data_IF_265158635562
#
_entry.id   IF_265158635562
#
_cell.length_a   1.000
_cell.length_b   1.000
_cell.length_c   1.000
_cell.angle_alpha   90.00
_cell.angle_beta   90.00
_cell.angle_gamma   90.00
#
_symmetry.space_group_name_H-M   'P 1'
#
loop_
_entity.id
_entity.type
_entity.pdbx_description
1 polymer ?
#
# COMPACT_ATOMS: atom_id res chain seq x y z
N UNK A 1 19.06 7.05 -20.82
CA UNK A 1 17.93 7.22 -19.62
C UNK A 1 18.60 6.78 -18.23
N UNK A 2 19.18 8.34 -17.49
CA UNK A 2 19.12 7.76 -16.27
C UNK A 2 18.19 6.48 -15.54
N UNK A 3 19.09 5.45 -14.53
CA UNK A 3 18.08 4.72 -13.97
C UNK A 3 16.85 5.73 -12.64
N UNK A 4 17.35 6.71 -12.62
CA UNK A 4 16.09 7.34 -11.07
C UNK A 4 15.40 7.77 -11.99
N UNK A 5 15.60 8.08 -13.11
CA UNK A 5 13.89 9.32 -13.99
C UNK A 5 13.38 8.05 -14.40
N UNK A 6 13.32 6.66 -14.60
CA UNK A 6 12.74 5.61 -14.87
C UNK A 6 11.98 5.69 -13.51
N UNK A 7 12.50 5.45 -11.97
CA UNK A 7 12.05 5.28 -10.80
C UNK A 7 11.32 6.51 -10.71
N UNK A 8 11.27 7.55 -11.13
CA UNK A 8 10.64 8.80 -10.88
C UNK A 8 9.20 8.49 -11.48
N UNK A 9 9.48 8.45 -13.11
CA UNK A 9 8.45 7.89 -13.47
C UNK A 9 7.40 7.14 -13.26
N UNK A 10 7.98 5.65 -12.94
CA UNK A 10 7.29 4.91 -12.29
C UNK A 10 6.83 4.73 -11.15
N UNK A 11 7.08 5.86 -10.26
CA UNK A 11 6.64 6.35 -8.73
C UNK A 11 5.05 6.82 -9.54
N UNK A 12 4.72 8.18 -10.07
CA UNK A 12 4.55 9.25 -10.96
C UNK A 12 3.08 8.36 -11.51
N UNK A 13 3.46 7.98 -12.21
CA UNK A 13 2.57 6.52 -13.08
C UNK A 13 2.12 5.86 -12.18
N UNK A 14 2.68 5.03 -10.66
CA UNK A 14 1.90 4.42 -9.79
C UNK A 14 0.89 5.46 -9.25
N UNK A 15 0.90 6.71 -8.69
CA UNK A 15 0.55 7.82 -8.33
C UNK A 15 -1.12 8.29 -9.09
N UNK A 16 -0.72 8.36 -10.45
CA UNK A 16 -1.44 8.52 -11.40
C UNK A 16 -2.45 6.86 -11.54
N UNK A 17 -2.17 6.17 -11.30
CA UNK A 17 -2.75 4.81 -11.56
C UNK A 17 -3.92 4.66 -9.72
N UNK A 18 -3.09 4.92 -8.94
CA UNK A 18 -3.82 5.06 -7.58
C UNK A 18 -5.34 5.75 -7.69
N UNK A 19 -4.57 7.24 -8.49
CA UNK A 19 -5.66 8.33 -8.35
C UNK A 19 -7.40 7.65 -8.81
N UNK A 20 -7.00 7.13 -10.64
CA UNK A 20 -7.29 7.08 -11.39
C UNK A 20 -8.46 6.39 -10.99
N UNK A 21 -7.64 4.85 -10.41
CA UNK A 21 -9.19 3.87 -9.82
C UNK A 21 -9.44 4.06 -8.78
N UNK A 22 -8.71 4.67 -7.15
CA UNK A 22 -9.79 5.89 -6.76
C UNK A 22 -10.93 6.48 -7.31
N UNK A 23 -10.22 7.97 -8.28
CA UNK A 23 -11.35 8.34 -8.72
C UNK A 23 -12.70 7.48 -9.66
N UNK A 24 -12.27 6.67 -10.04
CA UNK A 24 -13.38 5.91 -11.25
C UNK A 24 -14.51 5.32 -9.86
N UNK A 25 -13.35 4.93 -8.91
CA UNK A 25 -14.37 4.02 -8.11
C UNK A 25 -15.11 4.94 -6.74
N UNK A 26 -15.02 6.11 -7.20
CA UNK A 26 -15.88 7.22 -6.43
C UNK A 26 -17.02 7.23 -6.71
N UNK A 27 -17.39 7.33 -7.92
CA UNK A 27 -18.93 6.99 -8.38
C UNK A 27 -19.88 6.63 -7.72
N UNK A 28 -19.61 5.16 -7.10
CA UNK A 28 -20.40 4.07 -6.88
C UNK A 28 -21.01 4.55 -5.37
N UNK A 29 -22.69 4.42 -5.62
CA UNK A 29 -23.22 4.48 -3.93
C UNK A 29 -24.01 3.51 -3.55
N UNK A 30 -23.75 3.51 -2.30
CA UNK A 30 -24.75 2.01 -1.54
C UNK A 30 -26.14 2.94 -0.92
N UNK A 31 -26.87 2.37 -0.45
CA UNK A 31 -28.24 2.13 0.09
C UNK A 31 -27.99 2.99 1.27
N UNK A 32 -27.57 2.05 2.13
CA UNK A 32 -26.86 1.91 3.75
C UNK A 32 -25.44 2.83 3.71
N UNK A 33 -26.29 3.76 4.97
CA UNK A 33 -24.99 4.73 5.30
C UNK A 33 -23.80 3.92 5.69
N UNK A 34 -23.99 2.81 6.42
CA UNK A 34 -23.17 2.34 6.80
C UNK A 34 -22.29 1.68 5.70
N UNK A 35 -22.43 1.14 4.77
CA UNK A 35 -22.12 0.53 3.41
C UNK A 35 -21.03 1.58 2.65
N UNK A 36 -21.52 2.62 2.55
CA UNK A 36 -21.40 4.35 2.06
C UNK A 36 -20.08 4.57 2.62
N UNK A 37 -19.99 4.56 4.09
CA UNK A 37 -18.98 4.89 5.09
C UNK A 37 -17.70 3.81 5.21
N UNK A 38 -17.95 2.35 4.77
CA UNK A 38 -16.96 1.30 4.31
C UNK A 38 -16.16 1.67 3.07
N UNK A 39 -17.13 2.12 2.23
CA UNK A 39 -16.89 2.29 0.66
C UNK A 39 -15.72 3.60 0.85
N UNK A 40 -15.83 4.66 1.37
CA UNK A 40 -15.31 5.86 1.15
C UNK A 40 -13.89 5.58 2.21
N UNK A 41 -13.65 4.57 3.42
CA UNK A 41 -12.56 3.76 3.89
C UNK A 41 -12.07 3.53 3.08
N UNK A 42 -12.66 2.15 1.70
CA UNK A 42 -11.57 2.40 0.79
C UNK A 42 -11.11 2.52 -0.18
N UNK A 43 -11.89 4.39 -0.62
CA UNK A 43 -11.01 4.99 -1.38
C UNK A 43 -10.39 5.82 -0.59
N UNK A 44 -10.39 6.04 0.49
CA UNK A 44 -9.10 6.72 1.39
C UNK A 44 -8.00 5.89 1.45
N UNK A 45 -8.03 3.87 1.27
CA UNK A 45 -6.84 3.58 0.58
C UNK A 45 -6.36 4.02 -0.92
N UNK A 46 -6.81 4.04 -1.81
CA UNK A 46 -6.56 4.42 -3.22
C UNK A 46 -5.57 5.27 -3.36
N UNK A 47 -6.45 6.57 -2.80
CA UNK A 47 -6.01 7.81 -2.48
C UNK A 47 -5.06 8.02 -1.58
N UNK A 48 -4.91 7.82 -0.74
CA UNK A 48 -3.09 7.45 0.24
C UNK A 48 -2.57 6.70 -0.09
N UNK A 49 -2.61 5.79 -0.61
CA UNK A 49 -1.48 5.12 -1.62
C UNK A 49 -0.74 6.11 -2.88
N UNK A 50 -1.80 6.49 -3.17
CA UNK A 50 -1.52 7.42 -4.65
C UNK A 50 -0.84 8.66 -4.33
N UNK A 51 -0.96 9.46 -3.21
CA UNK A 51 -0.51 10.50 -2.22
C UNK A 51 0.65 9.72 -2.09
N UNK A 52 0.81 8.79 -0.99
CA UNK A 52 2.08 8.60 -1.07
C UNK A 52 3.46 8.39 -1.99
N UNK A 53 2.71 7.52 -3.22
CA UNK A 53 3.58 7.49 -4.71
C UNK A 53 4.07 8.96 -4.61
N UNK A 54 2.92 9.67 -4.93
CA UNK A 54 3.32 10.97 -5.60
C UNK A 54 4.40 11.81 -4.91
N UNK A 55 4.69 11.70 -3.41
CA UNK A 55 5.29 12.15 -2.63
C UNK A 55 6.74 11.70 -2.82
N UNK A 56 6.54 10.57 -2.93
CA UNK A 56 7.97 9.59 -3.15
C UNK A 56 9.03 9.68 -4.61
N UNK A 57 7.93 9.93 -5.42
CA UNK A 57 8.53 10.54 -6.66
C UNK A 57 8.70 12.17 -6.66
N UNK A 58 8.08 12.94 -6.01
CA UNK A 58 8.45 14.01 -5.93
C UNK A 58 9.51 14.29 -5.12
N UNK A 59 10.03 14.04 -3.86
CA UNK A 59 11.21 13.78 -3.31
C UNK A 59 12.37 13.24 -4.27
N UNK A 60 12.15 12.15 -4.89
CA UNK A 60 13.18 12.41 -5.52
C UNK A 60 13.17 13.02 -6.89
N UNK A 61 12.65 13.07 -7.52
CA UNK A 61 12.39 14.78 -8.70
C UNK A 61 13.17 16.31 -7.86
N UNK A 62 13.22 16.19 -6.82
CA UNK A 62 13.60 17.38 -6.25
C UNK A 62 15.47 17.26 -5.38
N UNK A 63 15.22 16.22 -5.09
CA UNK A 63 16.53 15.67 -4.90
C UNK A 63 17.60 15.90 -6.18
N UNK A 64 16.94 15.34 -7.13
CA UNK A 64 17.89 15.21 -8.81
C UNK A 64 18.05 17.05 -9.31
N UNK A 65 16.96 17.78 -9.00
CA UNK A 65 17.44 19.15 -9.24
C UNK A 65 18.02 20.10 -8.23
N UNK A 66 18.83 19.30 -7.38
CA UNK A 66 20.16 19.60 -6.71
C UNK A 66 19.44 20.48 -5.03
N UNK A 67 17.88 20.03 -4.80
CA UNK A 67 17.63 20.40 -3.40
C UNK A 67 18.16 19.62 -2.40
N UNK A 68 18.78 20.48 -1.67
CA UNK A 68 19.93 19.48 -0.69
C UNK A 68 18.90 19.75 1.04
N UNK A 69 17.95 20.54 1.13
CA UNK A 69 17.25 20.77 2.61
C UNK A 69 16.81 19.47 2.82
N UNK A 70 17.24 19.07 4.10
CA UNK A 70 16.93 17.95 4.60
C UNK A 70 16.15 17.76 5.50
N UNK A 71 15.12 18.91 6.09
CA UNK A 71 13.98 19.06 7.19
C UNK A 71 13.35 18.82 5.69
N UNK A 72 13.52 19.22 4.21
CA UNK A 72 12.15 18.68 3.28
C UNK A 72 11.59 17.68 2.71
N UNK A 73 12.48 17.00 2.44
CA UNK A 73 13.04 15.28 2.80
C UNK A 73 12.37 14.58 3.62
N UNK A 74 12.58 15.12 5.32
CA UNK A 74 11.82 14.48 6.48
C UNK A 74 10.80 14.57 6.26
N UNK A 75 10.30 15.72 6.33
CA UNK A 75 8.71 16.57 5.78
C UNK A 75 7.92 15.79 4.96
N UNK A 76 8.16 15.28 3.60
CA UNK A 76 7.82 14.08 2.42
C UNK A 76 7.54 13.09 3.24
N UNK A 77 8.71 12.26 3.38
CA UNK A 77 9.01 11.33 4.42
C UNK A 77 7.44 10.74 4.97
N UNK A 78 7.35 11.97 6.11
CA UNK A 78 6.60 12.02 7.33
C UNK A 78 5.12 11.93 6.69
N UNK A 79 5.03 12.82 5.86
CA UNK A 79 3.91 13.10 4.83
C UNK A 79 3.58 11.62 4.40
N UNK A 80 4.15 11.01 3.93
CA UNK A 80 4.37 9.84 2.68
C UNK A 80 3.66 8.76 3.64
N UNK A 81 4.48 8.50 4.70
CA UNK A 81 4.16 7.72 6.10
C UNK A 81 3.16 8.08 6.44
N UNK A 82 2.17 9.15 6.66
CA UNK A 82 1.01 9.39 7.41
C UNK A 82 0.09 9.61 6.26
N UNK A 83 0.09 9.53 5.06
CA UNK A 83 -0.56 9.00 4.02
C UNK A 83 -1.14 7.54 3.60
N UNK A 84 -0.26 6.88 3.52
CA UNK A 84 0.16 5.22 3.75
C UNK A 84 -0.24 4.58 5.13
N UNK A 85 -0.21 5.43 6.64
CA UNK A 85 -1.19 5.21 7.49
C UNK A 85 -2.65 5.09 7.30
N UNK A 86 -2.90 6.79 6.83
CA UNK A 86 -4.25 6.87 6.59
C UNK A 86 -5.14 5.56 5.28
N UNK A 87 -3.84 5.07 4.42
CA UNK A 87 -4.65 4.32 3.35
C UNK A 87 -4.80 2.80 4.02
N UNK A 88 -3.69 2.35 5.33
CA UNK A 88 -3.96 1.10 5.57
C UNK A 88 -5.26 1.10 6.64
N UNK A 89 -5.46 2.25 7.19
CA UNK A 89 -6.69 2.45 8.01
C UNK A 89 -8.03 1.92 7.26
N UNK A 90 -7.88 2.85 6.45
CA UNK A 90 -8.99 2.65 5.34
C UNK A 90 -9.43 1.20 4.66
N UNK A 91 -7.92 0.39 4.23
CA UNK A 91 -8.09 -0.49 3.59
C UNK A 91 -8.64 -1.87 4.67
N UNK A 92 -7.84 -1.89 5.81
CA UNK A 92 -8.39 -2.90 6.85
C UNK A 92 -10.04 -2.60 7.30
N UNK A 93 -9.79 -1.46 7.90
CA UNK A 93 -11.54 -0.57 8.23
C UNK A 93 -12.52 -1.21 7.36
N UNK A 94 -11.91 -1.43 5.64
CA UNK A 94 -13.13 -1.87 4.84
C UNK A 94 -13.17 -3.06 4.95
N UNK A 95 -12.01 -4.14 5.02
CA UNK A 95 -12.18 -5.63 5.15
C UNK A 95 -12.89 -5.90 6.18
N UNK A 96 -12.09 -5.54 7.70
CA UNK A 96 -12.97 -5.87 8.92
C UNK A 96 -14.42 -5.45 8.57
N UNK A 97 -15.25 -4.81 8.04
CA UNK A 97 -16.42 -4.44 8.11
C UNK A 97 -17.41 -5.37 6.88
N UNK A 98 -16.77 -5.60 5.44
CA UNK A 98 -17.06 -7.11 5.10
C UNK A 98 -16.92 -8.08 5.24
N UNK A 99 -16.16 -8.49 6.20
CA UNK A 99 -15.82 -9.75 7.13
C UNK A 99 -16.86 -9.55 8.81
N UNK A 100 -17.33 -8.52 9.08
CA UNK A 100 -18.18 -8.90 10.16
C UNK A 100 -19.30 -8.20 9.98
N UNK A 101 -19.66 -7.21 9.22
CA UNK A 101 -20.73 -6.57 9.16
C UNK A 101 -21.13 -5.31 9.87
N UNK A 102 -19.83 -5.16 10.99
CA UNK A 102 -19.77 -4.06 11.84
C UNK A 102 -18.79 -3.23 11.91
N UNK A 103 -19.17 -1.57 11.96
CA UNK A 103 -18.08 -0.30 11.87
C UNK A 103 -17.37 -0.32 13.09
N UNK A 104 -18.06 -0.92 14.06
CA UNK A 104 -17.34 -0.54 15.48
C UNK A 104 -15.73 -0.79 15.79
N UNK A 105 -15.38 -1.97 14.88
CA UNK A 105 -13.86 -2.19 15.18
C UNK A 105 -12.99 -1.26 14.41
N UNK A 106 -13.57 -0.28 13.23
CA UNK A 106 -12.67 0.32 12.59
C UNK A 106 -11.85 1.56 13.65
N UNK A 107 -12.48 1.85 14.61
CA UNK A 107 -11.96 2.61 15.59
C UNK A 107 -11.05 1.94 16.54
N UNK A 108 -10.64 0.92 16.73
CA UNK A 108 -9.72 0.13 16.98
C UNK A 108 -8.73 0.39 15.98
N UNK A 109 -8.39 -0.23 14.87
CA UNK A 109 -7.99 0.22 13.72
C UNK A 109 -7.34 1.84 13.19
N UNK A 110 -8.12 2.51 13.38
CA UNK A 110 -7.52 4.02 13.76
C UNK A 110 -6.67 3.93 15.17
N UNK A 111 -7.50 3.82 16.01
CA UNK A 111 -6.41 3.74 17.38
C UNK A 111 -4.94 3.31 17.04
N UNK A 112 -5.09 2.14 16.40
CA UNK A 112 -3.62 1.56 16.12
C UNK A 112 -3.10 2.19 15.46
N UNK A 113 -3.49 2.82 14.19
CA UNK A 113 -2.45 3.50 13.27
C UNK A 113 -1.86 4.65 13.46
N UNK A 114 -2.99 5.32 14.47
CA UNK A 114 -2.58 6.68 15.29
C UNK A 114 -1.32 6.48 16.02
N UNK A 115 -1.27 5.31 16.80
CA UNK A 115 -0.59 5.34 17.95
C UNK A 115 0.65 4.60 16.96
N UNK A 116 0.61 4.02 15.77
CA UNK A 116 2.61 3.40 14.75
C UNK A 116 2.80 4.75 14.04
N UNK A 117 1.47 5.75 13.73
CA UNK A 117 2.31 7.22 13.00
C UNK A 117 2.72 7.82 14.20
N UNK A 118 2.18 8.50 15.95
CA UNK A 118 3.36 8.59 16.73
C UNK A 118 4.19 7.91 16.39
N UNK A 119 4.50 6.76 16.63
CA UNK A 119 5.65 5.96 17.11
C UNK A 119 6.35 6.34 16.04
N UNK A 120 6.27 5.88 14.37
CA UNK A 120 7.35 6.70 13.45
C UNK A 120 7.82 7.74 13.95
N UNK A 121 7.09 8.96 14.17
CA UNK A 121 7.51 10.84 14.20
C UNK A 121 8.37 10.53 15.78
N UNK A 122 8.31 9.74 16.58
CA UNK A 122 9.06 9.30 17.79
C UNK A 122 10.73 8.80 17.63
N UNK A 123 10.43 7.54 16.09
CA UNK A 123 11.82 7.47 15.71
C UNK A 123 12.46 8.27 15.14
N UNK A 124 11.70 9.22 13.91
CA UNK A 124 12.20 10.10 13.28
C UNK A 124 13.21 11.37 14.13
N UNK A 125 12.62 11.37 15.28
CA UNK A 125 12.44 12.35 16.49
C UNK A 125 14.20 11.88 17.14
N UNK A 126 13.90 10.42 17.70
CA UNK A 126 15.18 10.00 18.01
C UNK A 126 16.56 9.12 17.58
N UNK A 127 16.38 9.66 16.45
CA UNK A 127 17.58 8.42 15.13
C UNK A 127 18.16 9.68 14.82
N UNK A 128 17.56 10.98 15.10
CA UNK A 128 18.54 12.27 14.24
C UNK A 128 18.56 11.99 12.92
N UNK A 129 17.99 12.58 11.73
CA UNK A 129 18.20 12.49 10.14
C UNK A 129 19.55 13.28 10.08
N UNK A 130 20.27 12.65 9.32
CA UNK A 130 21.94 13.43 9.19
C UNK A 130 22.20 14.05 7.41
N UNK A 131 20.97 13.26 6.66
CA UNK A 131 21.39 13.57 5.34
C UNK A 131 20.51 12.70 4.66
N UNK A 132 19.77 13.16 3.24
CA UNK A 132 18.75 12.72 2.40
C UNK A 132 19.86 12.53 1.31
N UNK A 133 20.06 11.01 0.81
CA UNK A 133 20.84 10.16 -0.63
C UNK A 133 19.75 10.12 -1.65
N UNK A 134 19.70 10.26 -2.91
CA UNK A 134 19.29 10.02 -3.43
C UNK A 134 20.06 8.52 -4.01
N UNK A 135 18.81 7.57 -4.57
CA UNK A 135 19.07 5.96 -4.53
C UNK A 135 18.43 6.08 -5.76
N UNK A 136 19.03 4.66 -6.21
CA UNK A 136 18.08 4.22 -7.94
C UNK A 136 16.50 4.86 -7.76
N UNK A 137 16.16 3.99 -6.39
CA UNK A 137 14.91 3.75 -5.97
C UNK A 137 13.80 4.95 -5.28
N UNK A 138 14.39 5.65 -4.21
CA UNK A 138 13.82 6.55 -3.26
C UNK A 138 15.01 7.41 -2.85
N UNK A 139 14.65 8.52 -2.53
CA UNK A 139 15.85 9.20 -1.30
C UNK A 139 15.73 8.68 0.05
N UNK A 140 16.91 8.15 0.08
CA UNK A 140 16.95 7.54 2.06
C UNK A 140 17.12 9.12 2.79
N UNK A 141 16.87 8.77 3.59
CA UNK A 141 17.07 9.05 4.97
C UNK A 141 17.91 8.21 5.87
N UNK A 142 19.33 9.26 5.74
CA UNK A 142 20.30 8.41 6.66
C UNK A 142 19.93 9.56 8.33
N UNK A 143 20.41 7.96 9.40
CA UNK A 143 20.49 8.81 10.41
C UNK A 143 21.51 8.43 11.32
N UNK A 144 21.53 9.83 12.36
CA UNK A 144 22.83 9.27 13.09
C UNK A 144 23.15 7.90 13.98
N UNK A 145 21.72 7.37 14.32
CA UNK A 145 21.56 6.11 14.95
C UNK A 145 20.66 5.42 14.10
N UNK A 146 21.81 4.42 13.73
CA UNK A 146 21.13 3.01 12.87
C UNK A 146 20.25 2.58 13.85
N UNK A 147 18.35 2.31 13.17
CA UNK A 147 17.65 1.58 13.63
C UNK A 147 18.41 0.09 13.99
N UNK A 148 17.85 -0.63 15.33
CA UNK A 148 18.56 -1.61 15.64
C UNK A 148 17.54 -2.65 14.56
N UNK A 149 18.15 -3.75 14.45
CA UNK A 149 17.76 -5.11 13.66
C UNK A 149 16.00 -5.27 13.93
N UNK A 150 15.30 -5.00 15.45
CA UNK A 150 14.20 -5.29 15.39
C UNK A 150 13.26 -3.99 14.83
N UNK A 151 13.85 -2.76 14.05
CA UNK A 151 12.93 -2.12 13.96
C UNK A 151 12.41 -2.28 12.34
N UNK A 152 13.42 -2.78 11.38
CA UNK A 152 12.67 -3.28 10.17
C UNK A 152 11.48 -4.07 10.80
N UNK A 153 12.05 -5.48 11.78
CA UNK A 153 10.98 -5.94 11.84
C UNK A 153 9.64 -5.72 12.65
N UNK A 154 9.83 -4.71 13.30
CA UNK A 154 8.79 -3.77 13.95
C UNK A 154 7.60 -3.36 12.94
N UNK A 155 8.23 -2.62 11.20
CA UNK A 155 7.62 -2.15 10.37
C UNK A 155 7.10 -3.11 9.99
N UNK A 156 7.22 -4.27 9.84
CA UNK A 156 7.13 -5.62 9.15
C UNK A 156 5.34 -6.15 9.63
N UNK A 157 5.78 -6.35 11.15
CA UNK A 157 4.84 -6.90 12.12
C UNK A 157 3.58 -5.52 12.23
N UNK A 158 4.22 -4.41 12.27
CA UNK A 158 2.99 -3.10 11.96
C UNK A 158 2.17 -3.02 10.79
N UNK A 159 3.17 -2.54 10.30
CA UNK A 159 2.81 -1.99 8.41
C UNK A 159 2.38 -3.01 7.07
N UNK A 160 3.02 -4.11 7.36
CA UNK A 160 2.69 -5.54 6.48
C UNK A 160 1.92 -6.39 7.21
N UNK A 161 2.48 -6.97 7.98
CA UNK A 161 1.38 -8.61 8.97
C UNK A 161 -0.17 -7.89 8.40
N UNK A 162 -0.86 -6.84 9.63
CA UNK A 162 -2.17 -6.67 9.29
C UNK A 162 -2.89 -6.81 7.81
N UNK A 163 -2.21 -5.89 6.82
CA UNK A 163 -3.01 -6.57 6.02
C UNK A 163 -2.77 -7.83 4.92
N UNK A 164 -1.69 -8.43 5.18
CA UNK A 164 -1.37 -9.50 5.08
C UNK A 164 -2.60 -10.88 5.53
N UNK A 165 -2.90 -10.66 7.24
CA UNK A 165 -3.54 -11.34 8.23
C UNK A 165 -5.26 -10.98 7.46
N UNK A 166 -5.47 -9.66 7.11
CA UNK A 166 -6.89 -9.23 6.53
C UNK A 166 -7.29 -10.29 4.96
N UNK A 167 -6.24 -9.84 4.24
CA UNK A 167 -6.63 -11.10 2.92
C UNK A 167 -6.55 -12.33 3.48
N UNK A 168 -6.08 -13.08 4.23
CA UNK A 168 -5.93 -14.49 4.49
C UNK A 168 -7.18 -14.36 5.35
N UNK A 169 -7.47 -13.69 6.02
CA UNK A 169 -9.12 -13.85 6.93
C UNK A 169 -10.26 -13.63 6.21
N UNK A 170 -9.74 -12.60 4.93
CA UNK A 170 -11.07 -12.23 3.73
C UNK A 170 -10.96 -13.74 2.73
N UNK A 171 -10.39 -14.28 2.59
CA UNK A 171 -9.94 -15.89 1.63
C UNK A 171 -11.45 -16.52 2.49
N UNK A 172 -10.87 -16.69 3.59
CA UNK A 172 -12.18 -17.31 4.13
C UNK A 172 -13.87 -17.18 4.03
N UNK A 173 -14.09 -16.02 3.24
CA UNK A 173 -15.22 -15.67 2.90
C UNK A 173 -15.62 -16.22 2.01
N UNK A 174 -14.43 -16.58 0.86
CA UNK A 174 -14.62 -17.15 -0.40
C UNK A 174 -15.28 -18.46 -0.47
N UNK A 175 -15.24 -19.49 0.90
CA UNK A 175 -16.11 -20.75 0.94
C UNK A 175 -17.47 -20.40 1.58
N UNK A 176 -17.98 -19.20 1.84
CA UNK A 176 -18.90 -19.39 2.50
C UNK A 176 -20.24 -18.50 1.44
N UNK A 177 -19.55 -17.50 0.15
CA UNK A 177 -20.52 -16.97 -0.64
C UNK A 177 -20.89 -18.63 -1.72
N UNK A 178 -22.34 -18.09 -1.66
CA UNK A 178 -22.65 -18.66 -3.28
C UNK A 178 -23.08 -18.11 -4.29
N UNK A 179 -22.80 -16.95 -4.62
CA UNK A 179 -23.05 -16.05 -6.08
C UNK A 179 -21.31 -15.94 -6.49
N UNK A 180 -21.17 -16.37 -7.84
CA UNK A 180 -19.93 -16.49 -8.55
C UNK A 180 -19.48 -14.97 -8.43
N UNK A 181 -20.07 -14.10 -8.68
CA UNK A 181 -19.45 -12.50 -8.73
C UNK A 181 -19.17 -12.42 -7.46
N UNK A 182 -19.33 -12.66 -6.21
CA UNK A 182 -18.85 -12.34 -5.21
C UNK A 182 -17.47 -13.28 -4.54
N UNK A 183 -17.62 -14.72 -5.21
CA UNK A 183 -16.57 -15.58 -5.04
C UNK A 183 -15.34 -14.70 -6.14
N UNK A 184 -15.42 -14.38 -7.13
CA UNK A 184 -14.75 -13.98 -7.82
C UNK A 184 -14.11 -12.37 -7.38
N UNK A 185 -14.65 -11.43 -6.89
CA UNK A 185 -14.29 -10.09 -6.03
C UNK A 185 -13.36 -11.05 -4.82
N UNK A 186 -13.44 -11.93 -4.25
CA UNK A 186 -12.97 -12.29 -2.66
C UNK A 186 -11.70 -12.76 -3.23
N UNK A 187 -11.31 -13.20 -4.06
CA UNK A 187 -10.20 -14.32 -4.38
C UNK A 187 -9.52 -13.10 -5.42
N UNK A 188 -9.98 -12.10 -6.00
CA UNK A 188 -9.05 -11.26 -6.31
C UNK A 188 -8.62 -9.96 -5.49
N UNK A 189 -9.16 -9.54 -4.65
CA UNK A 189 -9.14 -8.69 -3.70
C UNK A 189 -8.15 -9.42 -2.37
N UNK A 190 -8.12 -10.49 -2.27
CA UNK A 190 -7.01 -11.26 -1.61
C UNK A 190 -5.80 -11.65 -2.40
N UNK A 191 -5.58 -12.01 -3.78
CA UNK A 191 -4.70 -12.28 -3.97
C UNK A 191 -3.92 -10.90 -4.36
N UNK A 192 -4.78 -9.51 -4.70
CA UNK A 192 -4.21 -8.07 -4.52
C UNK A 192 -3.81 -7.34 -3.64
N UNK A 193 -4.29 -7.91 -2.08
CA UNK A 193 -3.46 -7.58 -1.08
C UNK A 193 -2.67 -8.08 -1.04
N UNK A 194 -2.96 -9.53 -0.94
CA UNK A 194 -1.49 -10.52 -0.87
C UNK A 194 -0.56 -10.56 -1.48
N UNK A 195 -0.51 -10.18 -3.16
CA UNK A 195 0.61 -9.72 -3.83
C UNK A 195 1.43 -8.48 -3.15
N UNK A 196 0.52 -7.60 -3.23
CA UNK A 196 0.76 -6.05 -2.94
C UNK A 196 1.72 -5.58 -1.25
N UNK A 197 1.76 -6.60 -0.29
CA UNK A 197 1.89 -6.44 0.63
C UNK A 197 2.90 -7.50 1.00
N UNK A 198 2.43 -9.08 0.73
CA UNK A 198 3.40 -10.17 1.15
C UNK A 198 4.34 -10.09 0.84
N UNK A 199 4.69 -9.84 -0.62
CA UNK A 199 5.77 -9.90 -1.90
C UNK A 199 6.84 -9.16 -0.84
N UNK A 200 6.34 -8.02 -1.25
CA UNK A 200 7.31 -6.72 -0.74
C UNK A 200 7.99 -7.00 0.71
N UNK A 201 7.26 -7.61 1.47
CA UNK A 201 8.02 -7.63 3.17
C UNK A 201 8.33 -9.56 3.18
N UNK A 202 7.48 -9.90 3.20
CA UNK A 202 7.80 -11.45 3.38
C UNK A 202 9.14 -11.92 2.29
N UNK A 203 9.07 -11.69 1.11
CA UNK A 203 10.14 -12.45 -0.15
C UNK A 203 11.31 -11.56 0.41
N UNK A 204 11.75 -10.29 0.87
CA UNK A 204 13.25 -10.12 1.26
C UNK A 204 13.31 -11.21 2.42
N UNK A 205 12.96 -11.16 2.98
CA UNK A 205 13.07 -12.11 4.49
C UNK A 205 13.60 -13.57 4.48
N UNK A 206 12.72 -13.89 3.16
CA UNK A 206 12.70 -15.78 2.86
C UNK A 206 14.05 -15.30 2.08
N UNK A 207 14.27 -14.76 0.80
CA UNK A 207 15.80 -14.37 0.36
C UNK A 207 16.77 -14.79 0.99
N UNK A 208 16.90 -13.59 2.51
CA UNK A 208 18.17 -13.64 3.72
C UNK A 208 17.54 -14.97 3.87
N UNK A 209 17.13 -15.44 4.28
CA UNK A 209 17.61 -16.36 4.74
C UNK A 209 17.82 -17.78 4.30
N UNK A 210 17.46 -17.57 3.17
CA UNK A 210 18.25 -18.80 2.13
C UNK A 210 19.47 -18.19 1.10
N UNK A 211 20.35 -17.33 1.74
CA UNK A 211 21.64 -16.63 1.80
C UNK A 211 21.20 -16.39 0.20
N UNK A 212 20.04 -16.04 -0.49
CA UNK A 212 19.92 -15.54 -2.22
C UNK A 212 19.64 -14.02 -2.03
N UNK A 213 19.61 -13.47 -1.22
CA UNK A 213 19.84 -12.09 -0.82
C UNK A 213 21.08 -11.44 -0.82
N UNK A 214 21.85 -11.66 -1.73
CA UNK A 214 23.07 -10.23 -1.93
C UNK A 214 22.50 -9.25 -2.15
N UNK A 215 22.98 -8.13 -1.57
CA UNK A 215 23.15 -6.97 -1.74
C UNK A 215 22.88 -6.13 -3.02
N UNK A 216 22.93 -7.08 -3.99
CA UNK A 216 22.81 -6.79 -5.23
C UNK A 216 22.32 -7.82 -6.47
N UNK A 217 21.00 -7.72 -5.96
CA UNK A 217 19.84 -8.20 -6.55
C UNK A 217 19.57 -6.98 -7.89
N UNK A 218 19.73 -6.55 -8.58
CA UNK A 218 19.90 -5.24 -9.68
C UNK A 218 18.06 -5.21 -10.00
N UNK A 219 17.56 -6.39 -10.11
CA UNK A 219 16.40 -6.39 -10.34
C UNK A 219 15.00 -6.77 -9.67
N UNK A 220 15.43 -7.03 -8.41
CA UNK A 220 14.67 -7.33 -7.68
C UNK A 220 13.49 -5.88 -7.08
N UNK A 221 14.07 -4.93 -7.00
CA UNK A 221 13.46 -3.69 -7.39
C UNK A 221 12.59 -3.16 -8.43
N UNK A 222 12.43 -3.77 -9.55
CA UNK A 222 11.81 -3.80 -10.22
C UNK A 222 10.71 -5.10 -10.58
N UNK A 223 11.00 -6.15 -9.94
CA UNK A 223 10.01 -7.36 -9.87
C UNK A 223 9.25 -6.60 -8.65
N UNK A 224 9.42 -6.40 -7.20
CA UNK A 224 8.24 -6.23 -6.74
C UNK A 224 7.04 -4.84 -6.98
N UNK A 225 7.80 -3.82 -8.17
CA UNK A 225 7.03 -2.73 -8.63
C UNK A 225 6.21 -3.67 -9.71
N UNK A 226 6.55 -4.58 -10.56
CA UNK A 226 5.43 -5.06 -11.26
C UNK A 226 4.55 -6.02 -10.67
N UNK A 227 5.17 -6.68 -9.51
CA UNK A 227 3.87 -7.80 -8.83
C UNK A 227 3.06 -6.57 -7.71
N UNK A 228 3.56 -5.54 -7.32
CA UNK A 228 2.79 -4.29 -6.59
C UNK A 228 1.58 -3.80 -8.00
N UNK A 229 1.95 -3.60 -9.59
CA UNK A 229 1.22 -3.25 -10.31
C UNK A 229 0.02 -4.40 -10.61
N UNK A 230 0.85 -5.31 -10.70
CA UNK A 230 -0.11 -6.91 -10.82
C UNK A 230 -1.32 -6.84 -9.73
N UNK A 231 -1.07 -6.94 -8.79
CA UNK A 231 -1.63 -6.55 -7.35
C UNK A 231 -2.85 -5.42 -7.17
N UNK A 232 -2.41 -4.28 -7.77
CA UNK A 232 -3.04 -3.61 -8.19
C UNK A 232 -4.43 -3.54 -9.26
N UNK A 233 -3.76 -4.11 -10.24
CA UNK A 233 -4.81 -4.78 -11.46
C UNK A 233 -5.85 -5.23 -10.94
N UNK A 234 -5.01 -6.43 -10.56
CA UNK A 234 -6.54 -7.47 -9.85
C UNK A 234 -7.44 -6.34 -8.70
N UNK A 235 -7.21 -5.66 -8.10
CA UNK A 235 -7.86 -4.89 -7.04
C UNK A 235 -9.03 -4.26 -8.27
N UNK A 236 -8.10 -3.60 -8.98
CA UNK A 236 -9.61 -2.76 -9.71
C UNK A 236 -10.22 -4.09 -10.66
N UNK A 237 -9.80 -5.03 -10.89
CA UNK A 237 -10.58 -5.98 -11.84
C UNK A 237 -11.63 -6.89 -10.70
N UNK A 238 -11.51 -6.64 -9.52
CA UNK A 238 -12.42 -7.03 -7.94
C UNK A 238 -13.58 -6.06 -8.43
N UNK A 239 -13.46 -5.10 -8.98
CA UNK A 239 -14.97 -3.99 -9.27
C UNK A 239 -14.91 -3.81 -10.45
N UNK A 240 -14.01 -4.01 -11.50
CA UNK A 240 -14.52 -3.54 -12.90
C UNK A 240 -13.45 -4.59 -13.90
N UNK A 241 -14.32 -5.93 -13.44
CA UNK A 241 -13.63 -6.87 -14.44
C UNK A 241 -13.99 -6.51 -15.31
N UNK A 242 -12.75 -7.25 -16.44
CA UNK A 242 -13.15 -7.40 -18.25
C UNK A 242 -14.18 -7.66 -18.80
N UNK A 243 -14.60 -7.40 -19.70
CA UNK A 243 -15.91 -7.52 -20.55
C UNK A 243 -16.37 -9.42 -20.74
N UNK A 244 -15.11 -10.18 -21.05
CA UNK A 244 -15.54 -11.74 -21.27
C UNK A 244 -15.70 -12.41 -19.58
N UNK A 245 -14.78 -11.56 -19.04
CA UNK A 245 -15.72 -11.88 -17.31
C UNK A 245 -16.85 -11.41 -16.52
N UNK A 246 -17.32 -10.16 -16.99
CA UNK A 246 -18.17 -9.97 -16.85
C UNK A 246 -20.04 -11.33 -17.28
N UNK A 247 -19.39 -11.67 -18.86
CA UNK A 247 -20.22 -12.61 -19.56
C UNK A 247 -20.17 -13.70 -18.34
N UNK A 248 -18.84 -14.00 -18.36
CA UNK A 248 -18.95 -15.76 -17.81
C UNK A 248 -19.74 -15.40 -15.82
N UNK A 249 -19.35 -14.20 -15.66
CA UNK A 249 -19.97 -13.72 -13.88
C UNK A 249 -21.72 -13.62 -14.29
N UNK A 250 -22.35 -13.34 -15.67
CA UNK A 250 -23.44 -13.18 -15.75
C UNK A 250 -23.92 -11.44 -14.90
N UNK A 251 -23.12 -10.90 -15.10
CA UNK A 251 -23.20 -9.52 -14.00
C UNK A 251 -23.45 -8.67 -14.95
N UNK A 252 -24.21 -7.44 -15.28
CA UNK A 252 -24.45 -6.67 -15.79
C UNK A 252 -23.30 -5.32 -15.59
N UNK A 253 -22.83 -4.67 -16.41
CA UNK A 253 -21.94 -3.76 -15.96
C UNK A 253 -22.33 -2.59 -15.32
N UNK A 254 -21.91 -2.09 -13.83
CA UNK A 254 -22.12 -0.81 -13.36
C UNK A 254 -21.40 0.19 -14.67
#
# INVERSE_FOLDING_TARGET
MSPFITAILIHLATAGLFAFVGWRLRHRQHADALDQRAWRAFLCWWFGMGLNAALMGLSMLLRASGLSALWFFVALNLLGTLAAGVALWGLISYLLYVFRGDWRHSRWVAAFYIAFGLYLLYTVVAFVPTAATLTTWQVLIEYQRTPRPLYPVGLLLLFGLPPILASLAFLRIFFSLRERSARYRAVLVTLGIFLQFAVPFIMPIILYLFGILTPKLPWWPLTYRLVGLLGLLLLYFAYSPPRFVQDWLRVNPL
#
